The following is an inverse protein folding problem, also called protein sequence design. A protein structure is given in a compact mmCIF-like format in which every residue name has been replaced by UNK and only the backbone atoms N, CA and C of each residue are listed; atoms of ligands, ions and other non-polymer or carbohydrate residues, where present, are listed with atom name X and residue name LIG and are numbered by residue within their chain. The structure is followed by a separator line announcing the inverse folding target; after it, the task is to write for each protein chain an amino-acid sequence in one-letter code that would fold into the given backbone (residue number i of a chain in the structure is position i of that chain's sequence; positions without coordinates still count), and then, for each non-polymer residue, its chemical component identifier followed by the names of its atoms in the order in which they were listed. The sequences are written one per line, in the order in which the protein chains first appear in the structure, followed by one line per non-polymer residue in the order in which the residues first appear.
data_IF_289233429379
#
_entry.id   IF_289233429379
#
_cell.length_a   1.000
_cell.length_b   1.000
_cell.length_c   1.000
_cell.angle_alpha   90.00
_cell.angle_beta   90.00
_cell.angle_gamma   90.00
#
_symmetry.space_group_name_H-M   'P 1'
#
loop_
_entity.id
_entity.type
_entity.pdbx_description
1 polymer ?
#
# COMPACT_ATOMS: atom_id res chain seq x y z
N UNK A 1 -16.49 -13.56 20.35
CA UNK A 1 -17.05 -13.27 19.51
C UNK A 1 -16.70 -14.50 18.54
N UNK A 2 -17.54 -14.93 17.56
CA UNK A 2 -17.59 -16.47 16.52
C UNK A 2 -16.47 -16.03 15.77
N UNK A 3 -15.78 -16.82 15.29
CA UNK A 3 -14.89 -16.22 14.26
C UNK A 3 -15.50 -16.15 12.80
N UNK A 4 -16.53 -16.96 12.62
CA UNK A 4 -17.27 -16.50 11.33
C UNK A 4 -17.59 -14.80 11.45
N UNK A 5 -18.37 -14.38 12.83
CA UNK A 5 -18.76 -13.00 12.85
C UNK A 5 -17.42 -12.32 12.83
N UNK A 6 -16.13 -12.47 13.08
CA UNK A 6 -15.20 -11.94 13.21
C UNK A 6 -14.68 -11.35 11.54
N UNK A 7 -14.57 -12.44 10.53
CA UNK A 7 -14.43 -12.49 9.41
C UNK A 7 -15.51 -11.68 8.72
N UNK A 8 -16.81 -11.61 8.87
CA UNK A 8 -17.89 -11.07 7.99
C UNK A 8 -17.79 -9.44 8.56
N UNK A 9 -17.60 -8.96 10.11
CA UNK A 9 -17.07 -7.80 10.10
C UNK A 9 -15.50 -7.12 9.35
N UNK A 10 -14.63 -8.21 9.50
CA UNK A 10 -13.37 -7.60 8.82
C UNK A 10 -13.63 -7.40 7.24
N UNK A 11 -14.29 -8.64 6.55
CA UNK A 11 -14.63 -8.06 5.26
C UNK A 11 -15.60 -6.77 5.17
N UNK A 12 -16.56 -6.18 5.74
CA UNK A 12 -17.36 -5.22 5.72
C UNK A 12 -16.33 -4.12 5.88
N UNK A 13 -15.40 -3.94 6.94
CA UNK A 13 -14.80 -3.14 7.32
C UNK A 13 -13.71 -2.59 5.93
N UNK A 14 -13.08 -3.75 5.53
CA UNK A 14 -12.28 -3.55 3.97
C UNK A 14 -13.49 -2.87 3.46
N UNK A 15 -14.17 -3.43 3.58
CA UNK A 15 -14.91 -3.04 1.48
C UNK A 15 -15.41 -1.67 2.20
N UNK A 16 -15.67 -0.86 3.30
CA UNK A 16 -15.78 0.13 3.80
C UNK A 16 -14.82 1.27 3.43
N UNK A 17 -13.20 0.63 4.24
CA UNK A 17 -12.38 1.31 4.09
C UNK A 17 -11.69 1.84 2.29
N UNK A 18 -11.86 0.33 1.80
CA UNK A 18 -11.87 0.58 0.11
C UNK A 18 -12.68 1.61 -0.52
N UNK A 19 -13.68 1.44 -0.28
CA UNK A 19 -14.50 2.69 -0.59
C UNK A 19 -14.11 4.39 -0.43
N UNK A 20 -13.80 4.20 0.98
CA UNK A 20 -13.37 5.41 1.59
C UNK A 20 -12.05 5.60 0.97
N UNK A 21 -11.18 5.08 0.90
CA UNK A 21 -10.01 5.34 0.01
C UNK A 21 -9.91 5.53 -1.58
N UNK A 22 -10.60 5.18 -2.35
CA UNK A 22 -11.41 4.91 -3.70
C UNK A 22 -11.42 7.11 -3.67
N UNK A 23 -12.32 7.35 -2.81
CA UNK A 23 -12.89 8.48 -3.06
C UNK A 23 -11.47 9.35 -2.30
N UNK A 24 -10.76 8.96 -1.15
CA UNK A 24 -9.64 10.21 -0.78
C UNK A 24 -8.67 10.07 -1.62
N UNK A 25 -7.88 8.50 -2.21
CA UNK A 25 -7.25 8.88 -3.38
C UNK A 25 -7.67 10.17 -4.27
N UNK A 26 -8.86 10.09 -5.16
CA UNK A 26 -9.05 10.96 -6.37
C UNK A 26 -9.63 12.31 -5.81
N UNK A 27 -9.19 12.39 -4.65
CA UNK A 27 -9.60 13.88 -3.95
C UNK A 27 -8.06 14.38 -3.80
N UNK A 28 -7.16 13.54 -2.82
CA UNK A 28 -5.92 13.81 -2.95
C UNK A 28 -4.93 14.56 -3.90
N UNK A 29 -5.09 13.46 -5.26
CA UNK A 29 -4.91 13.67 -6.88
C UNK A 29 -5.37 14.89 -7.04
N UNK A 30 -6.06 15.35 -7.23
CA UNK A 30 -7.09 16.34 -7.56
C UNK A 30 -6.71 17.79 -7.29
N UNK A 31 -6.14 17.72 -5.66
CA UNK A 31 -6.14 18.55 -4.81
C UNK A 31 -7.52 19.14 -4.26
N UNK A 32 -8.58 18.69 -4.30
CA UNK A 32 -10.29 18.52 -3.79
C UNK A 32 -9.94 18.80 -2.11
N UNK A 33 -10.93 19.64 -1.26
CA UNK A 33 -11.06 19.46 -0.29
C UNK A 33 -11.63 17.80 0.38
N UNK A 34 -11.45 17.24 1.15
CA UNK A 34 -11.61 15.54 1.59
C UNK A 34 -13.16 15.73 2.49
N UNK A 35 -13.59 16.89 2.74
CA UNK A 35 -14.16 17.17 3.76
C UNK A 35 -15.61 17.22 2.58
N UNK A 36 -17.00 17.13 3.31
CA UNK A 36 -18.00 17.50 2.62
C UNK A 36 -18.79 18.12 1.18
N UNK A 37 -18.27 17.13 0.73
CA UNK A 37 -19.23 16.89 -0.33
C UNK A 37 -19.30 15.50 -1.04
N UNK A 38 -20.97 15.21 -1.31
CA UNK A 38 -21.34 14.10 -2.18
C UNK A 38 -20.89 13.40 -2.62
N UNK A 39 -20.79 12.26 -3.43
CA UNK A 39 -20.10 11.57 -4.79
C UNK A 39 -21.55 11.94 -5.43
N UNK A 40 -21.29 12.32 -6.82
CA UNK A 40 -21.75 12.76 -7.80
C UNK A 40 -21.22 11.84 -9.07
N UNK A 41 -21.96 11.86 -9.50
CA UNK A 41 -21.55 10.90 -11.09
C UNK A 41 -21.09 12.19 -12.00
N UNK A 42 -19.84 11.47 -12.70
CA UNK A 42 -18.68 13.15 -13.24
C UNK A 42 -19.70 13.35 -14.71
N UNK A 43 -20.42 12.59 -15.00
CA UNK A 43 -21.07 12.89 -16.57
C UNK A 43 -22.55 13.20 -16.37
N UNK A 44 -23.30 12.98 -15.74
CA UNK A 44 -24.84 13.62 -15.15
C UNK A 44 -24.49 14.56 -14.04
N UNK A 45 -23.67 14.64 -13.36
CA UNK A 45 -23.83 15.22 -12.29
C UNK A 45 -25.08 15.07 -10.93
N UNK A 46 -25.67 13.92 -10.92
CA UNK A 46 -26.19 13.40 -10.23
C UNK A 46 -25.80 13.05 -8.71
N UNK A 47 -26.47 12.96 -7.61
CA UNK A 47 -26.02 12.27 -6.59
C UNK A 47 -26.31 11.63 -6.18
N UNK A 48 -25.19 10.29 -5.98
CA UNK A 48 -25.03 9.09 -5.61
C UNK A 48 -26.05 8.49 -4.63
N UNK A 49 -26.94 7.72 -4.35
CA UNK A 49 -27.82 7.39 -3.34
C UNK A 49 -26.93 6.54 -2.42
N UNK A 50 -27.46 6.00 -1.39
CA UNK A 50 -25.93 5.44 -0.51
C UNK A 50 -26.48 3.99 -1.23
N UNK A 51 -27.44 3.41 -1.53
CA UNK A 51 -27.24 1.88 -2.15
C UNK A 51 -26.31 1.88 -3.58
N UNK A 52 -26.39 3.47 -4.15
CA UNK A 52 -25.20 3.15 -5.24
C UNK A 52 -23.58 3.01 -4.55
N UNK A 53 -23.25 3.41 -3.54
CA UNK A 53 -22.07 3.64 -2.56
C UNK A 53 -22.10 2.28 -1.82
N UNK A 54 -22.54 1.25 -1.67
CA UNK A 54 -22.42 -0.37 -1.45
C UNK A 54 -21.16 -1.00 -2.34
N UNK A 55 -19.82 -0.55 -1.74
CA UNK A 55 -18.61 -1.37 -2.04
C UNK A 55 -18.91 -2.86 -2.59
N UNK A 56 -18.26 -2.55 -4.04
CA UNK A 56 -18.23 -4.03 -5.33
C UNK A 56 -19.66 -4.16 -5.62
N UNK A 57 -21.01 -4.49 -4.46
CA UNK A 57 -21.97 -4.99 -4.97
C UNK A 57 -22.65 -3.74 -5.86
N UNK A 58 -22.76 -2.48 -5.49
CA UNK A 58 -23.37 -1.52 -6.32
C UNK A 58 -22.86 -1.73 -7.77
N UNK A 59 -21.03 -1.91 -7.93
CA UNK A 59 -20.97 -1.60 -9.27
C UNK A 59 -21.43 -3.02 -10.34
N UNK A 60 -21.51 -3.85 -9.05
CA UNK A 60 -21.94 -5.53 -10.15
C UNK A 60 -23.03 -5.43 -10.66
N UNK A 61 -24.12 -4.85 -9.13
CA UNK A 61 -26.09 -4.75 -10.01
C UNK A 61 -25.81 -3.87 -10.71
N UNK A 62 -24.95 -2.62 -10.82
CA UNK A 62 -25.42 -1.66 -12.51
C UNK A 62 -24.72 -2.10 -13.58
N UNK A 63 -23.84 -3.22 -13.74
CA UNK A 63 -23.16 -3.77 -14.58
C UNK A 63 -22.00 -2.72 -14.87
N UNK A 64 -21.38 -2.47 -13.99
CA UNK A 64 -20.23 -1.36 -14.11
C UNK A 64 -21.14 0.31 -15.38
N UNK A 65 -22.26 0.99 -14.94
CA UNK A 65 -23.02 1.97 -15.27
C UNK A 65 -23.59 2.86 -14.41
N UNK A 66 -24.07 3.81 -14.52
CA UNK A 66 -24.17 4.66 -13.61
C UNK A 66 -25.76 4.24 -13.83
N UNK A 67 -26.86 4.22 -12.63
CA UNK A 67 -28.22 4.23 -12.57
C UNK A 67 -28.76 5.49 -13.26
N UNK A 68 -28.42 6.27 -13.98
CA UNK A 68 -29.55 7.55 -14.09
C UNK A 68 -28.57 7.83 -15.88
N UNK A 69 -27.79 7.69 -15.94
CA UNK A 69 -26.77 7.86 -17.72
C UNK A 69 -26.23 6.73 -18.09
N UNK A 70 -26.40 5.99 -17.69
CA UNK A 70 -25.80 4.48 -18.15
C UNK A 70 -24.51 4.69 -18.97
N UNK A 71 -23.87 5.62 -18.68
CA UNK A 71 -22.10 6.12 -18.66
C UNK A 71 -21.19 4.94 -17.98
N UNK A 72 -20.46 4.42 -18.26
CA UNK A 72 -19.48 3.53 -17.85
C UNK A 72 -18.81 3.63 -16.76
N UNK A 73 -19.11 3.56 -15.55
CA UNK A 73 -18.23 3.29 -13.97
C UNK A 73 -16.66 3.13 -14.19
N UNK A 74 -16.01 3.62 -13.67
CA UNK A 74 -14.36 2.73 -14.47
C UNK A 74 -14.22 1.72 -13.38
N UNK A 75 -13.32 0.51 -13.73
CA UNK A 75 -13.15 -0.37 -13.02
C UNK A 75 -12.13 -0.39 -11.53
N UNK A 76 -11.59 1.16 -11.85
CA UNK A 76 -10.81 1.55 -10.24
C UNK A 76 -11.25 1.38 -9.21
N UNK A 77 -12.42 1.87 -8.98
CA UNK A 77 -13.40 1.70 -7.38
C UNK A 77 -13.38 0.46 -7.15
N UNK A 78 -13.96 -1.07 -7.97
CA UNK A 78 -14.23 -2.51 -7.87
C UNK A 78 -12.59 -2.76 -7.47
N UNK A 79 -11.73 -2.55 -8.01
CA UNK A 79 -10.37 -2.80 -8.22
C UNK A 79 -9.35 -2.29 -6.43
N UNK A 80 -10.09 -1.34 -6.40
CA UNK A 80 -9.65 -0.66 -4.80
C UNK A 80 -9.96 -1.54 -3.86
N UNK A 81 -11.52 -1.45 -3.83
CA UNK A 81 -12.59 -2.30 -2.74
C UNK A 81 -11.88 -3.59 -2.42
N UNK A 82 -12.28 -4.28 -3.74
CA UNK A 82 -10.99 -5.74 -3.65
C UNK A 82 -9.95 -5.71 -3.04
N UNK A 83 -8.74 -4.93 -3.35
CA UNK A 83 -7.61 -5.03 -3.20
C UNK A 83 -7.70 -4.82 -1.75
N UNK A 84 -8.36 -4.15 -0.91
CA UNK A 84 -8.83 -4.05 0.35
C UNK A 84 -9.20 -4.70 1.02
N UNK A 85 -10.24 -5.73 0.26
CA UNK A 85 -10.80 -7.17 1.19
C UNK A 85 -9.99 -8.00 1.31
N UNK A 86 -8.85 -8.23 -0.31
CA UNK A 86 -7.63 -9.00 0.10
C UNK A 86 -6.81 -8.91 0.86
N UNK A 87 -6.53 -7.73 0.87
CA UNK A 87 -5.29 -6.97 1.96
C UNK A 87 -5.85 -7.40 3.09
N UNK A 88 -6.76 -6.87 3.93
CA UNK A 88 -7.58 -7.33 5.11
C UNK A 88 -8.26 -8.30 5.74
N UNK A 89 -8.34 -9.80 4.71
CA UNK A 89 -8.28 -11.05 5.07
C UNK A 89 -7.22 -11.53 5.27
N UNK A 90 -6.08 -11.13 4.31
CA UNK A 90 -4.94 -12.03 4.40
C UNK A 90 -4.08 -11.28 6.01
N UNK A 91 -4.10 -10.04 6.51
CA UNK A 91 -3.71 -9.68 7.61
C UNK A 91 -4.63 -10.77 8.82
N UNK A 92 -6.23 -10.76 8.51
CA UNK A 92 -6.39 -11.22 9.68
C UNK A 92 -5.91 -12.60 9.56
N UNK A 93 -5.28 -13.78 8.76
CA UNK A 93 -5.63 -14.92 8.28
C UNK A 93 -3.96 -14.75 9.35
N UNK A 94 -3.03 -13.90 8.82
CA UNK A 94 -1.23 -14.58 8.78
C UNK A 94 -1.52 -14.23 10.50
N UNK A 95 -2.24 -13.10 11.07
CA UNK A 95 -2.06 -12.73 12.20
C UNK A 95 -2.57 -13.82 13.52
N UNK A 96 -3.38 -14.36 12.82
CA UNK A 96 -4.13 -15.38 13.70
C UNK A 96 -5.38 -15.06 14.23
N UNK A 97 -6.50 -14.73 13.15
CA UNK A 97 -7.85 -14.35 13.39
C UNK A 97 -8.40 -13.82 14.51
N UNK A 98 -7.70 -13.07 14.75
CA UNK A 98 -8.42 -12.09 16.27
C UNK A 98 -8.22 -10.82 15.98
N UNK A 99 -9.83 -10.53 16.35
CA UNK A 99 -9.12 -8.73 15.98
C UNK A 99 -9.00 -8.07 17.69
N UNK A 100 -7.97 -7.39 17.28
CA UNK A 100 -7.34 -7.16 18.78
C UNK A 100 -6.45 -5.53 18.45
N UNK A 101 -6.12 -4.49 19.13
CA UNK A 101 -5.46 -3.45 19.01
C UNK A 101 -4.44 -3.72 17.87
N UNK A 102 -3.81 -4.63 17.71
CA UNK A 102 -2.31 -5.10 16.97
C UNK A 102 -2.93 -5.23 15.93
N UNK A 103 -4.33 -5.81 15.43
CA UNK A 103 -4.62 -6.03 13.55
C UNK A 103 -5.11 -4.73 13.12
N UNK A 104 -5.67 -4.01 14.31
CA UNK A 104 -6.28 -2.69 13.70
C UNK A 104 -5.32 -1.57 13.19
N UNK A 105 -3.94 -1.57 13.63
CA UNK A 105 -2.79 -0.94 13.57
C UNK A 105 -2.54 -1.39 11.60
N UNK A 106 -2.39 -2.70 11.50
CA UNK A 106 -1.92 -3.63 10.41
C UNK A 106 -3.03 -3.12 9.39
N UNK A 107 -4.23 -2.86 10.22
CA UNK A 107 -5.39 -2.51 9.07
C UNK A 107 -4.90 -1.04 8.36
N UNK A 108 -4.61 -0.08 9.44
CA UNK A 108 -4.36 1.55 8.90
C UNK A 108 -2.90 1.35 8.52
N UNK A 109 -1.99 0.83 8.67
CA UNK A 109 -0.86 0.77 7.47
C UNK A 109 -1.14 -0.04 6.54
N UNK A 110 -1.99 -0.88 6.23
CA UNK A 110 -2.36 -1.61 4.84
C UNK A 110 -3.12 -0.49 4.09
N UNK A 111 -3.92 0.31 4.60
CA UNK A 111 -5.17 1.41 4.40
C UNK A 111 -4.05 2.36 3.18
N UNK A 112 -3.22 3.24 4.50
CA UNK A 112 -2.04 3.98 4.20
C UNK A 112 -1.33 4.12 2.77
N UNK A 113 -0.86 2.26 2.82
CA UNK A 113 0.29 1.68 1.75
C UNK A 113 -0.88 1.50 0.38
N UNK A 114 -1.76 1.45 0.45
CA UNK A 114 -2.83 0.83 -0.43
C UNK A 114 -2.91 2.22 -1.17
N UNK A 115 -3.16 3.42 -0.46
CA UNK A 115 -3.40 4.74 -1.05
C UNK A 115 -2.19 5.48 -1.75
N UNK A 116 -1.42 5.29 -1.07
CA UNK A 116 -0.11 5.78 -1.98
C UNK A 116 -0.24 4.96 -3.12
N UNK A 117 -0.11 3.69 -3.17
CA UNK A 117 0.10 2.56 -4.36
C UNK A 117 -0.58 3.46 -5.44
N UNK A 118 -2.39 3.73 -5.46
CA UNK A 118 -3.07 4.13 -5.82
C UNK A 118 -2.91 5.52 -6.98
N UNK A 119 -2.26 6.45 -5.55
CA UNK A 119 -1.98 7.76 -6.42
C UNK A 119 -0.75 7.90 -7.25
N UNK A 120 0.39 6.99 -6.71
CA UNK A 120 1.44 6.46 -7.73
C UNK A 120 0.76 6.23 -8.68
N UNK A 121 0.44 5.25 -8.81
CA UNK A 121 -0.11 4.88 -10.37
C UNK A 121 -1.06 5.31 -11.45
N UNK A 122 -1.53 6.55 -10.37
CA UNK A 122 -2.66 7.45 -11.41
C UNK A 122 -1.70 9.19 -11.66
N UNK A 123 -0.60 9.68 -10.74
CA UNK A 123 -0.37 10.66 -10.66
C UNK A 123 1.39 10.79 -10.64
N UNK A 124 2.09 9.56 -10.48
CA UNK A 124 3.86 9.39 -9.98
C UNK A 124 4.10 10.53 -8.97
N UNK A 125 3.24 10.44 -7.82
CA UNK A 125 4.26 11.13 -6.87
C UNK A 125 3.35 10.14 -5.59
N UNK A 126 3.83 10.88 -4.51
CA UNK A 126 3.79 9.91 -2.82
C UNK A 126 3.43 11.35 -1.75
N UNK A 127 2.32 11.60 -1.73
CA UNK A 127 1.44 12.48 -0.55
C UNK A 127 2.25 12.78 0.29
N UNK A 128 2.47 13.46 1.10
CA UNK A 128 3.34 13.98 2.58
C UNK A 128 2.68 13.11 3.41
N UNK A 129 1.07 13.48 3.40
CA UNK A 129 0.63 13.78 4.50
C UNK A 129 0.12 11.81 4.59
N UNK A 130 0.24 11.07 3.42
CA UNK A 130 0.54 9.72 4.10
C UNK A 130 1.45 9.36 4.13
N UNK A 131 2.96 9.65 3.94
CA UNK A 131 3.79 9.51 4.40
C UNK A 131 4.08 9.71 5.83
N UNK A 132 3.64 11.05 6.44
CA UNK A 132 3.33 11.04 7.94
C UNK A 132 2.66 10.35 8.62
N UNK A 133 1.28 10.04 7.88
CA UNK A 133 0.67 8.93 8.81
C UNK A 133 1.25 7.80 9.05
N UNK A 134 1.92 7.21 7.49
CA UNK A 134 2.45 5.73 7.89
C UNK A 134 3.33 5.85 9.04
N UNK A 135 4.44 7.03 9.40
CA UNK A 135 5.48 7.23 9.94
C UNK A 135 5.11 7.03 11.37
N UNK A 136 3.70 7.49 11.91
CA UNK A 136 3.33 7.66 12.67
C UNK A 136 2.65 6.54 13.17
N UNK A 137 1.66 5.80 12.26
CA UNK A 137 1.27 4.23 12.56
C UNK A 137 2.35 3.28 12.79
N UNK A 138 3.37 3.28 11.67
CA UNK A 138 4.19 2.60 12.03
C UNK A 138 5.02 2.54 13.42
N UNK A 139 5.18 3.82 13.93
CA UNK A 139 6.00 4.09 15.42
C UNK A 139 5.63 3.75 16.47
N UNK A 140 3.82 3.49 16.36
CA UNK A 140 3.14 3.15 17.42
C UNK A 140 2.83 1.82 17.49
N UNK A 141 2.95 1.00 15.84
CA UNK A 141 3.02 -0.83 16.00
C UNK A 141 4.64 -0.87 16.68
N UNK A 142 5.50 -0.24 16.63
CA UNK A 142 6.80 -0.76 17.03
C UNK A 142 6.80 -0.63 18.35
N UNK A 143 5.95 0.27 18.97
CA UNK A 143 6.08 0.63 20.59
C UNK A 143 5.21 -0.49 21.31
N UNK A 144 3.89 -0.39 20.52
CA UNK A 144 3.09 -1.58 20.92
C UNK A 144 3.79 -3.21 21.03
N UNK A 145 4.69 -3.45 20.05
CA UNK A 145 5.11 -4.94 20.20
C UNK A 145 6.05 -4.74 20.91
N UNK A 146 7.62 -3.92 21.16
CA UNK A 146 8.59 -3.94 21.63
C UNK A 146 8.99 -2.94 22.51
N UNK A 147 8.25 -2.30 23.06
CA UNK A 147 8.19 -0.78 23.60
C UNK A 147 8.82 0.27 23.04
N UNK A 148 9.36 1.35 24.30
CA UNK A 148 10.28 2.77 23.35
C UNK A 148 11.53 2.39 23.02
N UNK A 149 12.53 1.42 23.41
CA UNK A 149 13.63 0.80 23.41
C UNK A 149 13.51 0.83 21.91
N UNK A 150 12.25 -0.30 21.52
CA UNK A 150 12.73 -0.91 20.06
C UNK A 150 12.49 0.23 19.02
N UNK A 151 11.42 1.54 19.59
CA UNK A 151 11.33 2.31 18.17
C UNK A 151 12.84 3.09 18.13
N UNK A 152 13.35 3.66 19.32
CA UNK A 152 15.07 4.27 18.99
C UNK A 152 16.17 3.26 18.08
N UNK A 153 15.84 2.27 18.88
CA UNK A 153 16.24 0.95 17.52
C UNK A 153 16.09 1.51 16.33
N UNK A 154 15.11 1.00 16.14
CA UNK A 154 14.22 1.48 14.85
C UNK A 154 14.77 2.56 13.84
N UNK A 155 14.92 4.21 14.51
CA UNK A 155 15.70 5.30 13.69
C UNK A 155 16.88 4.80 13.69
N UNK A 156 17.58 4.25 14.09
CA UNK A 156 19.16 3.56 13.26
C UNK A 156 19.11 2.83 12.07
N UNK A 157 17.54 2.20 11.83
CA UNK A 157 17.35 1.52 10.98
C UNK A 157 16.68 2.97 9.96
N UNK A 158 16.09 3.61 10.13
CA UNK A 158 15.33 4.69 9.54
C UNK A 158 16.68 5.37 8.79
N UNK A 159 17.78 5.76 9.55
CA UNK A 159 18.74 6.56 8.50
C UNK A 159 19.46 5.13 7.96
N UNK A 160 19.86 4.21 7.93
CA UNK A 160 19.99 3.31 7.45
C UNK A 160 19.84 2.52 6.03
N UNK A 161 17.97 2.99 5.97
CA UNK A 161 17.53 2.79 4.88
C UNK A 161 17.71 4.04 3.36
N UNK A 162 17.62 5.07 4.56
CA UNK A 162 17.35 6.62 3.89
C UNK A 162 18.71 6.28 3.28
N UNK A 163 20.28 6.30 3.82
CA UNK A 163 21.14 6.15 3.65
C UNK A 163 21.58 5.84 2.36
N UNK A 164 21.09 4.33 2.11
CA UNK A 164 21.00 3.67 1.05
C UNK A 164 20.57 4.06 0.15
N UNK A 165 18.97 4.54 -0.12
CA UNK A 165 18.34 4.95 -1.07
C UNK A 165 19.16 6.67 -1.41
N UNK A 166 19.55 7.17 -0.58
CA UNK A 166 20.69 8.27 -1.36
C UNK A 166 21.58 7.84 -1.89
N UNK A 167 22.65 6.90 -1.26
CA UNK A 167 23.19 6.54 -1.90
C UNK A 167 23.16 5.52 -3.68
N UNK A 168 21.89 5.09 -3.96
CA UNK A 168 21.43 4.73 -4.68
C UNK A 168 21.30 6.01 -5.87
N UNK A 169 20.05 6.93 -5.37
CA UNK A 169 20.00 8.12 -6.02
C UNK A 169 21.49 8.61 -6.72
N UNK A 170 22.62 9.03 -5.74
CA UNK A 170 23.53 9.63 -6.35
C UNK A 170 24.36 8.44 -7.25
N UNK A 171 24.74 7.38 -7.17
CA UNK A 171 24.50 6.39 -8.13
C UNK A 171 24.03 6.14 -9.47
N UNK A 172 22.98 5.92 -9.54
CA UNK A 172 22.21 6.29 -10.77
C UNK A 172 22.57 7.75 -11.80
N UNK A 173 22.30 8.76 -10.69
CA UNK A 173 22.68 10.26 -10.99
C UNK A 173 23.83 10.51 -11.79
N UNK A 174 25.44 9.58 -11.22
CA UNK A 174 26.68 10.12 -12.14
C UNK A 174 26.77 8.92 -12.85
N UNK A 175 26.19 7.54 -12.90
CA UNK A 175 26.50 6.75 -14.22
C UNK A 175 25.49 6.27 -14.88
N UNK A 176 24.36 7.14 -14.58
CA UNK A 176 23.37 7.04 -15.92
C UNK A 176 22.77 8.07 -16.63
N UNK A 177 23.29 9.29 -15.63
CA UNK A 177 22.60 11.07 -15.85
C UNK A 177 21.13 11.13 -16.14
N UNK A 178 20.34 10.33 -14.91
CA UNK A 178 18.87 10.09 -15.04
C UNK A 178 18.56 9.52 -13.93
N UNK A 179 17.53 10.10 -12.72
CA UNK A 179 17.12 10.10 -11.79
C UNK A 179 16.07 8.61 -11.80
N UNK A 180 16.81 7.79 -11.55
CA UNK A 180 16.76 6.11 -11.45
C UNK A 180 15.36 5.78 -9.98
N UNK A 181 15.17 6.80 -9.20
CA UNK A 181 14.45 6.41 -7.82
C UNK A 181 14.01 8.04 -7.46
N UNK A 182 13.04 8.65 -7.18
CA UNK A 182 12.19 9.50 -6.58
C UNK A 182 12.95 9.94 -5.26
N UNK A 183 12.55 11.27 -4.98
CA UNK A 183 13.02 11.52 -3.98
C UNK A 183 11.49 11.40 -3.02
N UNK A 184 10.85 11.11 -3.06
CA UNK A 184 9.45 10.49 -2.80
C UNK A 184 9.78 9.02 -1.91
N UNK A 185 10.38 8.54 -3.10
CA UNK A 185 10.93 6.48 -2.77
C UNK A 185 11.91 6.77 -1.45
N UNK A 186 12.63 7.94 -1.34
CA UNK A 186 14.14 8.06 -0.43
C UNK A 186 13.27 8.16 0.94
N UNK A 187 12.10 9.11 0.50
CA UNK A 187 11.16 9.20 1.70
C UNK A 187 10.79 8.20 2.42
N UNK A 188 10.27 7.51 1.98
CA UNK A 188 9.35 6.12 2.21
C UNK A 188 10.60 4.99 3.13
N UNK A 189 11.58 5.04 2.09
CA UNK A 189 12.49 4.12 2.61
C UNK A 189 12.74 3.90 3.99
N UNK A 190 12.63 5.68 4.30
CA UNK A 190 13.32 6.05 5.97
C UNK A 190 11.85 5.51 6.31
N UNK A 191 10.76 5.76 6.22
CA UNK A 191 10.03 5.10 7.21
C UNK A 191 9.66 3.59 7.04
N UNK A 192 10.08 2.52 5.96
CA UNK A 192 9.89 1.71 5.96
C UNK A 192 11.05 1.01 7.26
N UNK A 193 12.25 1.20 7.37
CA UNK A 193 13.47 1.38 8.58
C UNK A 193 12.94 1.44 9.44
N UNK A 194 11.82 2.71 9.94
CA UNK A 194 11.10 2.84 11.00
C UNK A 194 10.23 1.45 11.41
N UNK A 195 9.32 1.20 10.57
CA UNK A 195 8.48 -0.10 10.74
C UNK A 195 8.92 -1.23 10.71
N UNK A 196 10.18 -1.79 9.89
CA UNK A 196 10.40 -3.24 9.67
C UNK A 196 12.13 -3.01 10.21
N UNK A 197 12.58 -1.92 10.98
CA UNK A 197 14.15 -2.07 11.90
C UNK A 197 15.49 -2.80 10.78
N UNK A 198 16.39 -2.94 11.52
CA UNK A 198 17.31 -3.90 11.15
C UNK A 198 17.31 -4.70 10.13
N UNK A 199 16.71 -5.51 11.21
CA UNK A 199 16.60 -7.07 10.31
C UNK A 199 16.09 -7.47 8.95
N UNK A 200 14.87 -6.61 8.36
CA UNK A 200 14.72 -6.96 7.31
C UNK A 200 15.04 -6.15 6.27
N UNK A 201 16.02 -5.46 6.56
CA UNK A 201 16.96 -4.29 5.50
C UNK A 201 17.17 -4.80 4.40
N UNK A 202 17.79 -5.94 4.40
CA UNK A 202 18.26 -6.84 3.40
C UNK A 202 16.96 -7.06 2.20
N UNK A 203 16.38 -7.85 3.24
CA UNK A 203 14.90 -8.46 2.32
C UNK A 203 13.81 -7.50 1.56
N UNK A 204 13.90 -6.00 2.78
CA UNK A 204 13.46 -5.00 2.07
C UNK A 204 13.33 -4.79 0.60
N UNK A 205 14.77 -4.27 0.89
CA UNK A 205 15.35 -3.75 -0.32
C UNK A 205 15.50 -4.71 -2.11
N UNK A 206 15.78 -6.37 -1.38
CA UNK A 206 15.59 -6.84 -2.85
C UNK A 206 13.78 -7.42 -3.00
N UNK A 207 13.63 -7.09 -2.47
CA UNK A 207 12.23 -7.69 -2.73
C UNK A 207 10.89 -6.47 -3.41
N UNK A 208 11.68 -4.83 -3.06
CA UNK A 208 11.20 -3.83 -3.33
C UNK A 208 11.75 -3.89 -4.94
N UNK A 209 13.28 -4.11 -4.99
CA UNK A 209 13.65 -4.50 -6.66
C UNK A 209 13.24 -5.97 -7.23
N UNK A 210 12.92 -6.71 -7.27
CA UNK A 210 12.81 -7.95 -7.51
C UNK A 210 10.87 -7.32 -7.59
N UNK A 211 10.15 -6.51 -7.02
CA UNK A 211 8.61 -6.44 -7.49
C UNK A 211 9.11 -5.18 -8.09
N UNK A 212 9.97 -4.29 -7.81
CA UNK A 212 10.14 -3.25 -9.41
C UNK A 212 10.42 -3.04 -10.56
N UNK A 213 11.45 -4.45 -10.96
CA UNK A 213 11.60 -5.14 -12.01
C UNK A 213 10.08 -5.87 -12.62
N UNK A 214 9.51 -6.57 -12.03
CA UNK A 214 8.60 -7.11 -12.47
C UNK A 214 7.27 -6.10 -12.87
N UNK A 215 7.01 -5.26 -11.87
CA UNK A 215 5.87 -4.36 -12.05
C UNK A 215 6.35 -3.48 -13.22
N UNK A 216 7.80 -3.17 -13.19
CA UNK A 216 8.27 -2.07 -14.27
C UNK A 216 8.15 -3.10 -15.78
N UNK A 217 8.75 -4.13 -16.20
CA UNK A 217 8.49 -5.01 -17.29
C UNK A 217 6.72 -4.84 -17.71
N UNK A 218 6.12 -5.16 -16.77
CA UNK A 218 4.50 -5.32 -17.02
C UNK A 218 3.82 -4.05 -17.54
N UNK A 219 4.46 -2.86 -16.91
CA UNK A 219 4.27 -1.34 -17.01
C UNK A 219 4.76 -0.92 -18.59
N UNK A 220 5.98 -1.08 -19.53
CA UNK A 220 6.27 -1.11 -19.99
C UNK A 220 5.25 -1.91 -21.24
N UNK A 221 5.14 -3.18 -21.17
CA UNK A 221 4.47 -3.54 -21.99
C UNK A 221 2.86 -3.45 -22.22
N UNK A 222 2.10 -2.72 -20.99
CA UNK A 222 0.73 -2.41 -21.31
C UNK A 222 0.90 -0.98 -21.81
N UNK A 223 1.71 0.13 -20.94
CA UNK A 223 1.81 1.65 -21.00
C UNK A 223 3.06 2.19 -22.38
N UNK A 224 3.99 1.37 -21.78
CA UNK A 224 4.94 1.69 -23.21
C UNK A 224 5.62 3.18 -22.57
N UNK A 225 5.20 3.65 -21.86
CA UNK A 225 5.75 4.84 -20.79
C UNK A 225 7.36 4.31 -20.61
N UNK A 226 7.88 5.62 -20.77
CA UNK A 226 9.61 5.87 -20.10
C UNK A 226 9.67 5.42 -18.79
N UNK A 227 8.47 6.24 -17.73
CA UNK A 227 8.76 6.33 -16.44
C UNK A 227 7.46 5.00 -15.85
N UNK A 228 8.03 4.40 -14.89
CA UNK A 228 7.13 3.55 -14.22
C UNK A 228 7.14 4.14 -12.75
N UNK A 229 5.79 3.82 -12.09
CA UNK A 229 5.17 4.46 -10.67
C UNK A 229 6.21 3.58 -9.93
N UNK A 230 6.95 3.23 -8.99
CA UNK A 230 7.70 2.75 -8.31
C UNK A 230 7.45 2.28 -6.77
N UNK A 231 6.20 3.22 -6.13
CA UNK A 231 5.83 3.35 -5.17
C UNK A 231 5.03 1.93 -5.31
N UNK A 232 4.47 1.37 -5.69
CA UNK A 232 3.32 -0.14 -5.72
C UNK A 232 4.61 -1.09 -5.73
N UNK A 233 5.49 -1.22 -5.40
CA UNK A 233 6.73 -2.44 -5.36
C UNK A 233 7.35 -2.05 -4.24
N UNK A 234 7.31 -0.74 -3.67
CA UNK A 234 8.11 -0.43 -2.03
C UNK A 234 6.93 -0.80 -1.04
N UNK A 235 5.69 -0.56 -1.50
CA UNK A 235 4.68 -0.96 -0.57
C UNK A 235 4.66 -2.29 -0.08
N UNK A 236 4.16 -2.88 -1.54
CA UNK A 236 4.00 -4.73 -1.50
C UNK A 236 5.49 -5.27 -0.81
N UNK A 237 6.81 -4.37 -0.90
CA UNK A 237 7.50 -5.64 -0.24
C UNK A 237 7.82 -4.75 1.77
N UNK A 238 7.45 -3.83 1.45
CA UNK A 238 7.12 -3.59 3.07
C UNK A 238 6.12 -4.28 3.30
N UNK A 239 4.64 -4.09 3.11
CA UNK A 239 3.41 -5.23 3.70
C UNK A 239 4.17 -6.67 3.89
N UNK A 240 4.96 -7.34 2.84
CA UNK A 240 5.30 -8.44 3.09
C UNK A 240 6.33 -8.74 4.11
N UNK A 241 7.36 -7.70 4.26
CA UNK A 241 8.19 -8.01 5.34
C UNK A 241 7.55 -7.92 6.85
N UNK A 242 6.66 -7.04 6.60
CA UNK A 242 6.02 -6.64 7.84
C UNK A 242 5.03 -7.62 8.52
N UNK A 243 4.25 -8.43 7.81
CA UNK A 243 3.64 -9.69 7.75
C UNK A 243 4.36 -11.07 8.02
N UNK A 244 5.57 -11.23 7.57
CA UNK A 244 6.35 -12.34 7.51
C UNK A 244 7.17 -12.43 8.64
N UNK A 245 7.52 -10.91 9.26
CA UNK A 245 9.05 -10.84 10.30
C UNK A 245 9.24 -11.95 11.28
N UNK A 246 8.56 -12.64 11.70
CA UNK A 246 8.42 -13.63 12.73
C UNK A 246 8.30 -15.16 11.98
N UNK A 247 7.72 -15.51 10.71
CA UNK A 247 8.19 -16.49 10.27
C UNK A 247 8.94 -16.85 9.41
N UNK A 248 9.12 -16.01 8.39
CA UNK A 248 10.29 -16.20 7.48
C UNK A 248 11.46 -15.17 7.45
N UNK A 249 12.62 -15.28 7.91
CA UNK A 249 13.77 -14.46 7.55
C UNK A 249 13.69 -14.83 5.95
N UNK A 250 13.19 -13.03 4.95
CA UNK A 250 13.32 -13.28 3.84
C UNK A 250 14.27 -13.42 2.82
N UNK A 251 15.41 -13.37 3.75
CA UNK A 251 17.12 -13.70 3.04
C UNK A 251 16.93 -15.10 3.10
N UNK A 252 16.41 -16.04 3.73
CA UNK A 252 16.82 -17.64 3.75
C UNK A 252 15.50 -18.02 2.42
N UNK A 253 14.23 -16.88 2.22
CA UNK A 253 13.35 -17.58 1.24
C UNK A 253 13.95 -16.82 -0.02
N UNK A 254 14.30 -15.70 -0.07
CA UNK A 254 14.64 -15.40 -1.25
C UNK A 254 16.50 -16.26 -1.58
N UNK A 255 17.31 -16.37 -0.62
CA UNK A 255 18.23 -17.64 -0.81
C UNK A 255 17.63 -19.09 -1.65
N UNK A 256 15.94 -19.53 -0.95
CA UNK A 256 15.45 -21.11 -1.69
C UNK A 256 14.89 -20.54 -2.68
N UNK A 257 14.42 -19.38 -3.28
CA UNK A 257 14.10 -18.88 -4.46
C UNK A 257 14.78 -18.79 -6.03
N UNK A 258 16.15 -18.11 -5.15
CA UNK A 258 17.51 -17.93 -6.06
C UNK A 258 17.89 -19.09 -6.46
N UNK A 259 18.01 -19.80 -5.48
CA UNK A 259 19.13 -20.92 -5.42
C UNK A 259 18.28 -22.64 -5.65
N UNK A 260 17.24 -22.37 -6.26
CA UNK A 260 16.51 -23.48 -6.90
C UNK A 260 17.72 -24.92 -7.13
N UNK A 261 18.68 -25.13 -6.73
CA UNK A 261 18.71 -26.83 -6.85
C UNK A 261 20.18 -27.08 -5.95
N UNK A 262 20.14 -27.62 -5.04
CA UNK A 262 21.25 -28.19 -4.42
C UNK A 262 20.25 -29.03 -3.22
N UNK A 263 19.15 -30.23 -3.56
CA UNK A 263 19.43 -31.09 -2.57
C UNK A 263 18.22 -32.15 -3.46
#
# INVERSE_FOLDING_TARGET
MSFEMQIFLVAIFALAMGSFVSLLSYRLANKQPIIFTRSKCINCGCVLKAINLIPLFSWLCQKGKCSQCHCKISARYPAIELSFLITFLAIFFVLGSEINFKILLYFLIASTLIAMCVIDLEQYFIPNSLQYALAILATILVIHQGGTNAAIINVKAAFLYAGFGVALWIFFYFAGGFEAIGIDDIKFFFIAGLMLGTKNFLAFMLLSGVFGLAFGAAWQKFKKDETFPFAPAICLAAMFCLLFDKKINPVDLLGSMLFFNSF
#
